data_IF_786586474415
#
_entry.id   IF_786586474415
#
_cell.length_a   1.000
_cell.length_b   1.000
_cell.length_c   1.000
_cell.angle_alpha   90.00
_cell.angle_beta   90.00
_cell.angle_gamma   90.00
#
_symmetry.space_group_name_H-M   'P 1'
#
loop_
_entity.id
_entity.type
_entity.pdbx_description
1 polymer ?
#
# COMPACT_ATOMS: atom_id res chain seq x y z
N UNK A 1 -5.95 8.67 12.98
CA UNK A 1 -4.41 8.20 13.14
C UNK A 1 -4.07 7.91 12.01
N UNK A 2 -2.31 7.80 11.97
CA UNK A 2 -1.11 7.52 11.41
C UNK A 2 -0.75 6.25 10.79
N UNK A 3 -0.57 5.43 9.77
CA UNK A 3 -0.10 4.29 9.61
C UNK A 3 1.83 4.01 8.97
N UNK A 4 2.25 4.05 9.33
CA UNK A 4 3.03 3.57 8.68
C UNK A 4 4.12 2.07 8.01
N UNK A 5 4.48 1.59 6.71
CA UNK A 5 4.58 0.50 6.37
C UNK A 5 6.12 0.92 5.82
N UNK A 6 6.95 -0.41 6.27
CA UNK A 6 8.46 -0.35 5.79
C UNK A 6 7.98 -1.38 4.63
N UNK A 7 8.51 -0.65 3.45
CA UNK A 7 8.56 -1.27 1.76
C UNK A 7 10.08 -2.29 1.81
N UNK A 8 10.14 -3.69 0.65
CA UNK A 8 11.43 -3.61 0.38
C UNK A 8 12.23 -2.63 -0.58
N UNK A 9 13.68 -2.70 -0.71
CA UNK A 9 14.15 -1.89 -1.38
C UNK A 9 14.34 -2.10 -2.56
N UNK A 10 14.10 -0.60 -3.39
CA UNK A 10 14.31 -1.08 -4.83
C UNK A 10 15.06 -0.13 -5.44
N UNK A 11 15.82 -0.55 -6.62
CA UNK A 11 16.52 0.28 -7.20
C UNK A 11 16.07 0.37 -8.87
N UNK A 12 15.74 1.65 -9.49
CA UNK A 12 15.23 1.64 -10.73
C UNK A 12 15.04 2.95 -11.51
N UNK A 13 15.20 3.17 -12.62
CA UNK A 13 15.52 4.37 -13.20
C UNK A 13 14.36 4.57 -14.26
N UNK A 14 13.27 5.60 -13.73
CA UNK A 14 12.28 5.99 -14.48
C UNK A 14 12.53 6.90 -15.56
N UNK A 15 12.78 6.29 -16.93
CA UNK A 15 13.22 6.76 -18.14
C UNK A 15 12.20 7.94 -18.76
N UNK A 16 12.11 8.92 -19.32
CA UNK A 16 11.42 9.72 -20.23
C UNK A 16 9.70 8.82 -20.29
N UNK A 17 9.00 9.29 -20.52
CA UNK A 17 7.53 8.65 -20.75
C UNK A 17 7.47 7.20 -19.30
N UNK A 18 7.92 7.01 -18.58
CA UNK A 18 7.77 5.80 -17.78
C UNK A 18 6.71 6.53 -16.27
N UNK A 19 6.23 6.11 -15.48
CA UNK A 19 5.39 6.57 -14.37
C UNK A 19 5.50 5.55 -12.86
N UNK A 20 5.56 6.71 -12.62
CA UNK A 20 5.39 5.85 -10.89
C UNK A 20 4.28 5.52 -10.28
N UNK A 21 3.99 4.32 -9.98
CA UNK A 21 2.31 3.92 -10.12
C UNK A 21 2.21 3.15 -8.17
N UNK A 22 1.71 4.09 -7.14
CA UNK A 22 1.56 3.27 -6.08
C UNK A 22 -0.05 2.65 -5.94
N UNK A 23 -0.02 1.15 -5.80
CA UNK A 23 -1.57 0.17 -5.44
C UNK A 23 -1.50 0.56 -4.42
N UNK A 24 -2.87 0.78 -3.48
CA UNK A 24 -3.10 0.53 -1.95
C UNK A 24 -4.26 0.08 -2.13
N UNK A 25 -3.86 -1.46 -1.60
CA UNK A 25 -5.43 -2.27 -1.02
C UNK A 25 -5.36 -3.06 0.40
N UNK A 26 -6.70 -3.26 0.71
CA UNK A 26 -6.69 -3.94 2.12
C UNK A 26 -6.38 -5.25 2.30
N UNK A 27 -5.79 -6.13 1.14
CA UNK A 27 -5.32 -7.25 1.17
C UNK A 27 -4.90 -8.00 0.21
N UNK A 28 -4.12 -8.10 0.04
CA UNK A 28 -3.27 -9.28 -0.76
C UNK A 28 -2.94 -10.95 -0.34
N UNK A 29 -4.32 -11.29 -0.66
CA UNK A 29 -3.82 -12.86 -0.69
C UNK A 29 -3.68 -13.77 -1.79
N UNK A 30 -3.30 -14.96 -1.84
CA UNK A 30 -2.59 -15.80 -0.66
C UNK A 30 -1.69 -15.50 -0.13
N UNK A 31 -0.63 -14.25 -0.74
CA UNK A 31 0.87 -13.97 -0.25
C UNK A 31 0.58 -13.48 1.34
N UNK A 32 -0.54 -12.48 1.93
CA UNK A 32 -0.72 -12.83 3.01
C UNK A 32 -1.83 -13.39 3.82
N UNK A 33 -2.02 -13.75 5.02
CA UNK A 33 -3.29 -14.32 5.51
C UNK A 33 -4.11 -13.13 5.98
N UNK A 34 -5.24 -13.61 5.85
CA UNK A 34 -6.16 -12.65 5.92
C UNK A 34 -6.71 -11.60 7.68
N UNK A 35 -7.28 -10.78 7.67
CA UNK A 35 -6.97 -10.08 9.15
C UNK A 35 -7.94 -11.13 9.75
N UNK A 36 -7.56 -11.59 11.06
CA UNK A 36 -7.94 -12.61 11.24
C UNK A 36 -9.51 -11.65 12.71
N UNK A 37 -9.44 -10.31 12.85
CA UNK A 37 -10.10 -9.84 12.84
C UNK A 37 -11.65 -8.75 12.21
N UNK A 38 -11.42 -9.32 10.91
CA UNK A 38 -12.27 -9.35 10.29
C UNK A 38 -13.00 -10.65 9.46
N UNK A 39 -11.78 -11.60 9.08
CA UNK A 39 -12.37 -12.90 8.75
C UNK A 39 -11.77 -14.10 9.19
N UNK A 40 -12.43 -15.07 9.44
CA UNK A 40 -11.86 -16.68 9.90
C UNK A 40 -10.59 -16.84 9.29
N UNK A 41 -9.35 -17.42 10.08
CA UNK A 41 -8.19 -17.97 9.16
C UNK A 41 -8.85 -19.24 8.16
N UNK A 42 -8.33 -19.23 6.58
CA UNK A 42 -8.80 -19.74 5.44
C UNK A 42 -10.09 -19.65 4.67
N UNK A 43 -11.09 -18.87 5.34
CA UNK A 43 -12.17 -18.69 5.07
C UNK A 43 -12.60 -17.20 4.36
N UNK A 44 -11.80 -16.61 2.81
CA UNK A 44 -11.98 -15.64 2.35
C UNK A 44 -13.51 -15.00 1.86
N UNK A 45 -14.37 -16.26 1.47
CA UNK A 45 -15.57 -15.90 1.62
C UNK A 45 -16.62 -15.82 2.73
N UNK A 46 -16.00 -15.68 3.86
CA UNK A 46 -16.88 -14.93 4.90
C UNK A 46 -16.12 -13.28 5.73
N UNK A 47 -15.05 -12.78 4.32
CA UNK A 47 -14.91 -11.48 4.45
C UNK A 47 -15.88 -10.82 4.64
N UNK A 48 -16.27 -9.84 5.58
CA UNK A 48 -17.41 -8.95 5.35
C UNK A 48 -16.77 -7.46 4.28
N UNK A 49 -17.65 -7.45 4.07
CA UNK A 49 -17.50 -5.52 2.94
C UNK A 49 -16.58 -4.50 4.01
N UNK A 50 -16.08 -4.05 3.53
CA UNK A 50 -14.99 -3.09 4.26
C UNK A 50 -14.32 -2.00 3.33
N UNK A 51 -14.84 -1.03 4.18
CA UNK A 51 -14.86 0.28 2.94
C UNK A 51 -12.83 1.16 3.71
N UNK A 52 -12.51 1.18 2.81
CA UNK A 52 -11.32 1.26 3.02
C UNK A 52 -11.15 3.24 2.47
N UNK A 53 -10.53 4.36 3.92
CA UNK A 53 -10.74 5.28 3.14
C UNK A 53 -9.30 5.99 3.04
N UNK A 54 -8.40 6.21 2.07
CA UNK A 54 -6.76 7.05 1.95
C UNK A 54 -7.00 8.64 1.72
N UNK A 55 -7.08 8.94 2.98
CA UNK A 55 -7.27 10.72 3.16
C UNK A 55 -5.64 11.41 2.47
N UNK A 56 -5.82 11.93 1.76
CA UNK A 56 -4.70 12.71 0.52
C UNK A 56 -4.58 13.90 1.01
N UNK A 57 -4.59 14.86 1.89
CA UNK A 57 -4.82 16.48 1.71
C UNK A 57 -4.57 16.90 3.79
N UNK A 58 -4.51 17.82 3.67
CA UNK A 58 -4.20 18.74 4.85
C UNK A 58 -3.22 17.92 5.73
N UNK A 59 -3.17 17.81 7.02
CA UNK A 59 -2.78 17.01 8.12
C UNK A 59 -2.45 15.80 8.10
N UNK A 60 -3.52 15.49 7.14
CA UNK A 60 -3.84 13.56 6.66
C UNK A 60 -2.98 13.36 5.01
N UNK A 61 -2.40 14.61 4.38
CA UNK A 61 -1.80 13.87 3.59
C UNK A 61 -0.77 12.57 3.42
N UNK A 62 -1.31 11.20 2.86
CA UNK A 62 -0.48 10.06 3.42
C UNK A 62 0.24 10.64 1.78
N UNK A 63 1.59 9.88 1.84
CA UNK A 63 2.07 9.93 0.91
C UNK A 63 3.08 8.02 0.73
N UNK A 64 3.93 8.63 -0.17
CA UNK A 64 4.88 7.05 -0.40
C UNK A 64 6.40 7.95 -0.18
N UNK A 65 7.20 7.78 0.39
CA UNK A 65 8.75 8.43 0.70
C UNK A 65 9.70 7.31 0.08
N UNK A 66 10.21 7.97 -0.95
CA UNK A 66 10.92 7.97 -2.32
C UNK A 66 12.81 7.90 -2.43
N UNK A 67 13.58 7.31 -1.96
CA UNK A 67 15.29 7.86 -1.72
C UNK A 67 15.66 7.92 -3.29
N UNK A 68 15.19 9.40 -3.66
CA UNK A 68 15.47 10.08 -5.48
C UNK A 68 17.12 10.22 -4.80
N UNK A 69 17.57 9.64 -5.89
CA UNK A 69 19.04 10.08 -5.96
C UNK A 69 19.17 10.63 -7.73
N UNK A 70 19.69 11.86 -6.93
CA UNK A 70 19.47 12.77 -8.19
C UNK A 70 21.06 12.32 -9.47
N UNK A 71 20.31 12.43 -10.76
CA UNK A 71 20.99 12.08 -11.88
C UNK A 71 22.42 12.87 -12.14
N UNK A 72 23.72 12.59 -12.17
CA UNK A 72 24.88 13.52 -12.81
C UNK A 72 24.52 14.14 -13.71
#
# INVERSE_FOLDING_TARGET
MKLRFDLFPTSWIFKKGHRVRVAVAGVDHPNFSLNPGLAPPGKPEECPETRVIVHRTGQFASRIELPVIPGS
#
